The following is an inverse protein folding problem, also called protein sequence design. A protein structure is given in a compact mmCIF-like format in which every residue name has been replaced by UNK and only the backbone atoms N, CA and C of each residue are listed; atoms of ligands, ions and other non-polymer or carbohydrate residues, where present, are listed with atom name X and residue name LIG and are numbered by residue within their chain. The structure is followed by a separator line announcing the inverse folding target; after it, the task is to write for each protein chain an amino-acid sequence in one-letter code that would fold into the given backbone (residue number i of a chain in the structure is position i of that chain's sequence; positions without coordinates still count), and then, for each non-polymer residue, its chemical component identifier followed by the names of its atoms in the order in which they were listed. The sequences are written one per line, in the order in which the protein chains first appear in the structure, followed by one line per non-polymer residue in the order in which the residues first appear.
data_IF_209338909333
#
_entry.id   IF_209338909333
#
_cell.length_a   1.000
_cell.length_b   1.000
_cell.length_c   1.000
_cell.angle_alpha   90.00
_cell.angle_beta   90.00
_cell.angle_gamma   90.00
#
_symmetry.space_group_name_H-M   'P 1'
#
loop_
_entity.id
_entity.type
_entity.pdbx_description
1 polymer ?
#
# COMPACT_ATOMS: atom_id res chain seq x y z
N UNK A 1 -21.39 47.17 -17.92
CA UNK A 1 -21.64 46.40 -18.23
C UNK A 1 -20.29 44.94 -18.74
N UNK A 2 -20.11 45.68 -19.92
CA UNK A 2 -18.68 45.47 -21.14
C UNK A 2 -17.69 44.41 -20.10
N UNK A 3 -17.56 45.47 -18.57
CA UNK A 3 -16.20 44.93 -17.72
C UNK A 3 -16.56 43.49 -17.16
N UNK A 4 -18.28 43.28 -16.57
CA UNK A 4 -18.74 42.02 -15.92
C UNK A 4 -18.45 41.02 -17.54
N UNK A 5 -18.71 41.22 -18.53
CA UNK A 5 -18.71 40.66 -19.54
C UNK A 5 -16.87 39.48 -19.27
N UNK A 6 -16.01 40.87 -19.66
CA UNK A 6 -14.67 39.73 -19.80
C UNK A 6 -14.10 39.34 -18.33
N UNK A 7 -14.90 39.89 -17.55
CA UNK A 7 -14.56 39.00 -16.10
C UNK A 7 -15.20 38.07 -16.00
N UNK A 8 -16.40 38.00 -16.68
CA UNK A 8 -16.99 36.30 -16.78
C UNK A 8 -16.45 35.76 -17.66
N UNK A 9 -15.43 36.10 -18.40
CA UNK A 9 -15.04 35.23 -19.88
C UNK A 9 -14.09 34.82 -19.20
N UNK A 10 -13.08 35.55 -18.53
CA UNK A 10 -11.34 35.32 -17.46
C UNK A 10 -12.25 33.88 -17.05
N UNK A 11 -12.91 33.99 -16.11
CA UNK A 11 -13.37 32.87 -15.49
C UNK A 11 -13.56 31.83 -16.21
N UNK A 12 -14.48 32.02 -16.85
CA UNK A 12 -14.70 30.48 -17.44
C UNK A 12 -13.18 29.97 -18.55
N UNK A 13 -12.49 30.77 -19.29
CA UNK A 13 -11.42 30.44 -19.68
C UNK A 13 -10.65 29.52 -18.50
N UNK A 14 -10.11 30.11 -16.83
CA UNK A 14 -9.58 29.91 -16.40
C UNK A 14 -10.37 28.45 -15.61
N UNK A 15 -11.02 28.46 -15.51
CA UNK A 15 -11.88 27.58 -15.12
C UNK A 15 -12.45 26.00 -15.74
N UNK A 16 -12.33 26.47 -17.62
CA UNK A 16 -11.97 25.64 -18.32
C UNK A 16 -10.93 24.98 -18.53
N UNK A 17 -9.58 25.78 -18.21
CA UNK A 17 -7.95 25.53 -17.73
C UNK A 17 -7.61 24.34 -16.75
N UNK A 18 -8.46 24.68 -15.70
CA UNK A 18 -8.20 23.88 -14.77
C UNK A 18 -9.03 22.70 -14.57
N UNK A 19 -10.35 22.59 -15.42
CA UNK A 19 -10.90 21.24 -15.58
C UNK A 19 -10.04 20.75 -16.29
N UNK A 20 -9.73 20.84 -17.24
CA UNK A 20 -8.63 20.05 -18.62
C UNK A 20 -7.35 19.66 -17.95
N UNK A 21 -6.88 20.45 -16.68
CA UNK A 21 -5.89 19.49 -16.55
C UNK A 21 -5.95 18.27 -15.45
N UNK A 22 -7.79 18.33 -14.63
CA UNK A 22 -7.85 17.49 -13.81
C UNK A 22 -7.96 16.17 -14.76
N UNK A 23 -7.97 16.05 -16.06
CA UNK A 23 -7.78 14.79 -16.51
C UNK A 23 -6.41 14.15 -17.11
N UNK A 24 -5.75 14.92 -17.09
CA UNK A 24 -4.14 14.75 -17.59
C UNK A 24 -3.50 14.04 -15.81
N UNK A 25 -3.22 12.48 -16.41
CA UNK A 25 -2.23 11.79 -15.51
C UNK A 25 -0.83 12.28 -15.21
N UNK A 26 -0.09 12.32 -14.13
CA UNK A 26 1.44 12.63 -13.99
C UNK A 26 1.57 11.01 -13.69
N UNK A 27 1.34 10.65 -13.16
CA UNK A 27 1.97 8.90 -13.10
C UNK A 27 1.13 7.70 -12.95
N UNK A 28 1.50 6.90 -13.33
CA UNK A 28 0.72 5.18 -13.51
C UNK A 28 1.10 4.34 -12.87
N UNK A 29 0.67 2.94 -11.82
CA UNK A 29 1.39 2.10 -11.45
C UNK A 29 0.55 1.30 -10.98
N UNK A 30 1.05 0.58 -10.23
CA UNK A 30 0.30 -0.70 -9.27
C UNK A 30 0.62 -0.72 -7.98
N UNK A 31 -0.56 -1.52 -7.53
CA UNK A 31 0.04 -1.62 -5.79
C UNK A 31 -0.86 -3.27 -5.21
N UNK A 32 -0.32 -3.78 -4.84
CA UNK A 32 -0.75 -4.97 -4.31
C UNK A 32 -1.08 -4.88 -2.97
N UNK A 33 -2.20 -5.88 -2.41
CA UNK A 33 -2.82 -5.37 -1.06
C UNK A 33 -3.71 -6.10 -0.33
N UNK A 34 -4.42 -5.97 0.59
CA UNK A 34 -5.72 -6.32 1.15
C UNK A 34 -6.31 -4.78 0.92
N UNK A 35 -7.60 -4.70 0.84
CA UNK A 35 -8.38 -3.56 1.08
C UNK A 35 -9.17 -3.58 2.29
N UNK A 36 -8.74 -2.66 3.28
CA UNK A 36 -9.13 -2.52 4.60
C UNK A 36 -10.28 -1.76 5.32
N UNK A 37 -10.18 -0.62 4.37
CA UNK A 37 -12.07 0.06 4.08
C UNK A 37 -12.66 0.53 2.11
N UNK A 38 -13.42 0.18 2.31
CA UNK A 38 -14.03 1.16 1.02
C UNK A 38 -15.45 1.94 1.38
N UNK A 39 -15.78 2.76 0.86
CA UNK A 39 -16.95 3.38 1.52
C UNK A 39 -17.28 4.67 0.42
N UNK A 40 -18.37 4.55 -0.03
CA UNK A 40 -19.24 5.61 -1.22
C UNK A 40 -19.33 6.99 0.05
N UNK A 41 -18.53 7.87 -0.49
CA UNK A 41 -18.54 9.33 0.23
C UNK A 41 -18.55 10.31 -0.69
N UNK A 42 -18.81 11.66 0.02
CA UNK A 42 -19.09 12.88 -0.62
C UNK A 42 -20.15 13.92 -0.08
N UNK A 43 -20.21 15.19 -0.54
CA UNK A 43 -21.35 15.84 -0.07
C UNK A 43 -22.02 16.35 -1.32
N UNK A 44 -21.75 16.71 -2.49
CA UNK A 44 -22.14 16.91 -4.00
C UNK A 44 -22.14 15.65 -4.83
N UNK A 45 -21.00 15.64 -4.95
CA UNK A 45 -20.45 13.97 -6.15
C UNK A 45 -19.97 13.39 -5.20
N UNK A 46 -20.65 12.21 -5.61
CA UNK A 46 -20.43 10.84 -4.28
C UNK A 46 -19.17 9.88 -5.05
N UNK A 47 -18.29 9.76 -4.68
CA UNK A 47 -17.00 8.64 -5.27
C UNK A 47 -16.69 7.69 -4.21
N UNK A 48 -16.31 6.42 -4.39
CA UNK A 48 -15.86 5.80 -3.60
C UNK A 48 -14.12 5.95 -2.67
N UNK A 49 -14.04 5.60 -1.80
CA UNK A 49 -12.89 5.74 -1.23
C UNK A 49 -12.22 4.47 -0.66
N UNK A 50 -11.09 4.13 -1.18
CA UNK A 50 -10.78 2.91 -0.04
C UNK A 50 -9.01 3.22 0.30
N UNK A 51 -9.23 2.11 1.67
CA UNK A 51 -7.51 2.43 1.93
C UNK A 51 -6.94 0.38 1.21
N UNK A 52 -6.25 0.67 0.89
CA UNK A 52 -5.52 -0.61 0.62
C UNK A 52 -4.60 -0.64 1.66
N UNK A 53 -4.31 -2.15 2.36
CA UNK A 53 -2.82 -2.32 3.51
C UNK A 53 -1.99 -2.88 2.27
N UNK A 54 -0.79 -2.78 2.23
CA UNK A 54 0.20 -3.13 1.23
C UNK A 54 0.88 -3.86 1.91
N UNK A 55 0.81 -4.09 2.92
CA UNK A 55 1.99 -4.53 4.37
C UNK A 55 3.27 -4.00 4.23
N UNK A 56 4.14 -4.82 5.07
CA UNK A 56 5.29 -4.06 5.25
C UNK A 56 6.23 -4.87 5.46
N UNK A 57 7.94 -4.47 5.66
CA UNK A 57 9.07 -4.86 5.70
C UNK A 57 10.10 -3.63 6.34
N UNK A 58 10.43 -3.54 7.43
CA UNK A 58 11.06 -2.99 8.02
C UNK A 58 12.73 -3.42 8.11
N UNK A 59 13.66 -3.20 6.87
CA UNK A 59 14.84 -4.54 6.48
C UNK A 59 16.08 -4.36 7.69
N UNK A 60 16.22 -3.41 8.58
CA UNK A 60 16.96 -2.65 9.27
C UNK A 60 16.77 -3.43 10.88
N UNK A 61 15.36 -3.46 11.67
CA UNK A 61 15.10 -3.67 12.38
C UNK A 61 13.80 -5.04 12.68
N UNK A 62 13.57 -5.23 11.83
CA UNK A 62 12.63 -6.47 11.81
C UNK A 62 11.06 -6.10 12.04
N UNK A 63 10.96 -5.39 12.44
CA UNK A 63 9.74 -4.72 12.58
C UNK A 63 8.40 -4.94 11.02
N UNK A 64 7.93 -5.16 11.49
CA UNK A 64 6.25 -5.06 10.24
C UNK A 64 5.54 -3.52 10.76
N UNK A 65 5.89 -2.68 10.19
CA UNK A 65 5.16 -1.66 9.70
C UNK A 65 4.40 -1.51 8.39
N UNK A 66 2.70 -1.72 8.84
CA UNK A 66 2.16 -1.78 7.85
C UNK A 66 2.02 -0.69 6.74
N UNK A 67 1.94 -0.44 5.59
CA UNK A 67 2.06 0.62 4.57
C UNK A 67 0.90 0.67 3.94
N UNK A 68 -0.21 2.00 4.25
CA UNK A 68 -1.52 2.28 3.74
C UNK A 68 -1.32 3.22 2.52
N UNK A 69 -2.10 2.54 1.66
CA UNK A 69 -2.18 3.78 0.06
C UNK A 69 -3.90 3.80 0.23
N UNK A 70 -3.90 5.04 0.26
CA UNK A 70 -5.54 5.60 0.01
C UNK A 70 -5.90 5.93 -1.29
N UNK A 71 -6.58 5.58 -1.88
CA UNK A 71 -7.27 5.61 -3.36
C UNK A 71 -8.94 6.03 -3.35
N UNK A 72 -9.18 6.66 -4.77
CA UNK A 72 -10.43 6.56 -4.84
C UNK A 72 -10.87 5.88 -6.20
N UNK A 73 -11.83 5.97 -6.42
CA UNK A 73 -12.80 4.96 -7.59
C UNK A 73 -13.78 5.61 -8.14
N UNK A 74 -13.78 6.16 -9.30
CA UNK A 74 -15.23 6.87 -9.91
C UNK A 74 -16.15 5.70 -10.46
N UNK A 75 -15.62 4.58 -11.36
CA UNK A 75 -16.04 3.61 -11.97
C UNK A 75 -16.35 2.82 -11.21
N UNK A 76 -18.27 2.54 -11.30
CA UNK A 76 -18.39 1.62 -10.65
C UNK A 76 -18.73 0.29 -10.94
N UNK A 77 -18.18 -0.10 -11.79
CA UNK A 77 -17.59 -1.73 -12.11
C UNK A 77 -16.38 -1.84 -11.51
N UNK A 78 -15.48 -1.43 -11.20
CA UNK A 78 -14.15 -1.41 -10.50
C UNK A 78 -14.57 -1.46 -9.39
N UNK A 79 -15.38 -0.17 -8.62
CA UNK A 79 -16.39 -0.60 -7.10
C UNK A 79 -17.02 -1.83 -6.88
N UNK A 80 -17.23 -2.51 -7.29
CA UNK A 80 -17.80 -3.70 -7.46
C UNK A 80 -17.10 -4.58 -7.15
N UNK A 81 -15.80 -4.65 -8.25
CA UNK A 81 -15.20 -5.74 -7.81
C UNK A 81 -13.97 -5.52 -6.46
N UNK A 82 -13.91 -4.13 -6.44
CA UNK A 82 -13.27 -3.90 -5.00
C UNK A 82 -14.12 -4.49 -3.72
N UNK A 83 -15.32 -3.91 -4.06
CA UNK A 83 -16.42 -4.38 -3.07
C UNK A 83 -16.52 -6.06 -3.06
N UNK A 84 -16.32 -6.71 -3.86
CA UNK A 84 -15.97 -8.76 -4.09
C UNK A 84 -15.00 -8.65 -3.22
N UNK A 85 -14.14 -8.17 -3.71
CA UNK A 85 -12.98 -8.73 -2.61
C UNK A 85 -12.62 -8.30 -1.59
N UNK A 86 -13.32 -6.92 -0.90
CA UNK A 86 -13.20 -6.47 0.48
C UNK A 86 -14.23 -7.78 1.38
N UNK A 87 -15.14 -8.13 0.89
CA UNK A 87 -15.73 -9.47 1.13
C UNK A 87 -15.37 -10.52 1.51
N UNK A 88 -14.66 -10.79 0.44
CA UNK A 88 -13.48 -11.80 0.61
C UNK A 88 -12.67 -12.44 1.23
N UNK A 89 -12.05 -10.77 1.60
CA UNK A 89 -10.82 -10.47 2.42
C UNK A 89 -9.88 -10.88 1.63
N UNK A 90 -9.44 -11.48 -0.14
CA UNK A 90 -8.65 -11.54 -0.88
C UNK A 90 -7.82 -10.52 -1.31
N UNK A 91 -6.48 -10.91 -1.52
CA UNK A 91 -5.48 -9.79 -1.39
C UNK A 91 -5.76 -9.41 -3.29
N UNK A 92 -5.54 -7.86 -3.92
CA UNK A 92 -5.67 -7.89 -5.34
C UNK A 92 -4.81 -6.69 -5.34
N UNK A 93 -4.60 -6.78 -6.55
CA UNK A 93 -3.45 -5.61 -7.15
C UNK A 93 -4.35 -4.39 -7.62
N UNK A 94 -4.45 -3.13 -7.49
CA UNK A 94 -5.14 -2.02 -7.81
C UNK A 94 -3.75 -1.74 -8.17
N UNK A 95 -4.29 -1.32 -10.23
CA UNK A 95 -3.83 -0.27 -11.00
C UNK A 95 -4.36 1.26 -10.70
N UNK A 96 -3.64 1.89 -11.03
CA UNK A 96 -3.96 3.50 -10.66
C UNK A 96 -3.18 4.45 -11.70
N UNK A 97 -3.95 5.77 -11.28
CA UNK A 97 -3.30 6.69 -12.59
C UNK A 97 -3.21 8.04 -10.89
N UNK A 98 -2.12 8.25 -10.68
CA UNK A 98 -2.03 9.81 -10.54
C UNK A 98 -2.34 10.91 -11.30
N UNK A 99 -3.40 11.75 -10.46
CA UNK A 99 -3.42 12.88 -11.08
C UNK A 99 -2.64 14.56 -10.60
N UNK A 100 -2.47 14.95 -11.32
CA UNK A 100 -1.72 16.25 -11.12
C UNK A 100 -2.51 17.01 -10.21
N UNK A 101 -3.59 17.10 -10.56
CA UNK A 101 -4.74 18.33 -9.53
C UNK A 101 -6.11 17.15 -9.20
N UNK A 102 -6.48 17.65 -8.20
CA UNK A 102 -7.83 16.70 -7.45
C UNK A 102 -8.40 18.05 -7.23
N UNK A 103 -9.94 17.72 -7.32
CA UNK A 103 -10.92 18.77 -7.37
C UNK A 103 -11.68 17.74 -6.60
N UNK A 104 -12.87 18.77 -5.53
CA UNK A 104 -13.68 17.69 -4.84
C UNK A 104 -14.89 16.85 -5.15
N UNK A 105 -15.02 17.20 -6.78
CA UNK A 105 -15.68 16.32 -7.28
C UNK A 105 -15.29 15.22 -7.96
N UNK A 106 -13.79 15.01 -8.34
CA UNK A 106 -13.13 13.71 -9.26
C UNK A 106 -13.03 12.97 -8.03
N UNK A 107 -12.81 13.42 -6.51
CA UNK A 107 -12.27 11.81 -5.83
C UNK A 107 -11.73 12.59 -4.18
N UNK A 108 -11.03 11.83 -3.35
CA UNK A 108 -11.01 12.47 -1.94
C UNK A 108 -9.28 12.15 -2.38
N UNK A 109 -8.73 11.56 -2.62
CA UNK A 109 -7.14 11.34 -3.11
C UNK A 109 -6.45 11.86 -5.10
N UNK A 110 -5.07 11.61 -5.47
CA UNK A 110 -5.20 11.85 -6.58
C UNK A 110 -4.68 10.37 -6.77
N UNK A 111 -4.84 9.29 -6.12
CA UNK A 111 -4.96 8.10 -6.81
C UNK A 111 -5.70 7.20 -7.22
N UNK A 112 -6.51 7.33 -8.88
CA UNK A 112 -7.65 6.80 -9.22
C UNK A 112 -7.09 5.53 -9.63
N UNK A 113 -7.95 4.88 -9.25
CA UNK A 113 -7.84 3.22 -9.52
C UNK A 113 -8.76 2.53 -10.98
N UNK A 114 -8.16 2.71 -11.84
CA UNK A 114 -8.50 2.37 -13.26
C UNK A 114 -8.86 0.96 -13.29
N UNK A 115 -8.07 0.08 -12.88
CA UNK A 115 -8.31 -1.29 -13.15
C UNK A 115 -7.99 -2.19 -11.55
N UNK A 116 -8.11 -3.25 -11.24
CA UNK A 116 -7.94 -4.51 -10.12
C UNK A 116 -8.25 -6.01 -10.94
N UNK A 117 -7.25 -6.34 -10.18
CA UNK A 117 -7.11 -7.47 -10.40
C UNK A 117 -7.17 -8.56 -8.97
N UNK A 118 -7.87 -9.71 -9.11
CA UNK A 118 -8.11 -10.20 -7.78
C UNK A 118 -7.39 -11.74 -8.26
N UNK A 119 -6.18 -11.74 -7.15
CA UNK A 119 -5.31 -13.16 -7.16
C UNK A 119 -6.25 -14.04 -6.54
N UNK A 120 -6.46 -14.72 -7.67
CA UNK A 120 -7.70 -15.85 -7.64
C UNK A 120 -7.09 -17.25 -6.63
N UNK A 121 -7.56 -17.57 -6.11
CA UNK A 121 -7.21 -18.56 -4.73
C UNK A 121 -5.92 -19.26 -5.01
N UNK A 122 -5.02 -19.03 -4.14
CA UNK A 122 -3.78 -19.67 -3.99
C UNK A 122 -3.80 -20.87 -3.80
N UNK A 123 -4.12 -21.62 -5.48
CA UNK A 123 -4.16 -23.37 -5.44
C UNK A 123 -2.98 -23.66 -4.66
N UNK A 124 -3.59 -24.44 -3.53
CA UNK A 124 -2.27 -25.15 -2.50
C UNK A 124 -2.15 -25.81 -3.33
N UNK A 125 -0.65 -25.99 -3.78
CA UNK A 125 -0.41 -27.30 -4.51
C UNK A 125 -0.54 -28.27 -3.86
N UNK A 126 -0.83 -29.61 -4.23
CA UNK A 126 -0.84 -30.61 -3.24
C UNK A 126 0.37 -31.00 -2.71
N UNK A 127 -0.05 -31.07 -1.14
CA UNK A 127 1.30 -30.98 -0.30
C UNK A 127 1.73 -32.33 -0.47
N UNK A 128 3.12 -32.37 -1.22
CA UNK A 128 3.95 -33.12 -2.04
C UNK A 128 4.56 -32.92 -3.02
N UNK A 129 4.39 -31.84 -3.85
CA UNK A 129 5.02 -31.62 -5.10
C UNK A 129 7.01 -30.63 -4.41
N UNK A 130 7.91 -31.99 -4.49
CA UNK A 130 9.28 -31.36 -3.66
C UNK A 130 9.91 -30.13 -4.94
N UNK A 131 9.37 -29.45 -5.28
CA UNK A 131 9.73 -28.39 -5.99
C UNK A 131 10.00 -27.29 -5.01
N UNK A 132 11.89 -27.61 -4.66
CA UNK A 132 12.06 -26.12 -4.14
C UNK A 132 11.81 -25.25 -4.49
N UNK A 133 11.30 -24.13 -3.77
CA UNK A 133 11.16 -22.75 -3.24
C UNK A 133 12.48 -22.32 -3.52
N UNK A 134 12.68 -21.31 -4.48
CA UNK A 134 13.80 -20.89 -4.02
C UNK A 134 14.28 -19.82 -3.26
N UNK A 135 15.11 -20.32 -1.78
CA UNK A 135 15.06 -19.72 -0.85
C UNK A 135 14.66 -20.42 0.22
N UNK A 136 14.05 -21.64 0.39
CA UNK A 136 14.14 -22.81 1.83
C UNK A 136 15.14 -22.94 1.85
N UNK A 137 16.26 -22.88 3.19
CA UNK A 137 17.73 -23.83 2.95
C UNK A 137 17.10 -24.36 4.84
N UNK A 138 16.64 -25.71 4.87
CA UNK A 138 15.95 -25.96 6.04
C UNK A 138 17.55 -25.74 7.06
N UNK A 139 17.23 -25.01 8.22
CA UNK A 139 17.45 -24.45 9.06
C UNK A 139 18.51 -26.26 9.55
N UNK A 140 20.00 -26.31 9.66
CA UNK A 140 20.74 -27.54 10.35
C UNK A 140 20.36 -27.30 11.90
N UNK A 141 20.22 -28.58 12.01
CA UNK A 141 20.60 -29.04 13.53
C UNK A 141 21.59 -28.02 13.79
N UNK A 142 20.77 -27.42 15.05
CA UNK A 142 22.17 -26.68 15.89
C UNK A 142 23.09 -27.47 16.30
N UNK A 143 24.09 -27.65 15.81
CA UNK A 143 25.40 -28.08 16.46
C UNK A 143 25.53 -28.10 18.04
N UNK A 144 25.51 -28.44 18.61
CA UNK A 144 25.81 -28.05 20.09
C UNK A 144 27.28 -27.47 20.46
N UNK A 145 27.44 -26.29 20.54
CA UNK A 145 29.05 -25.57 20.56
C UNK A 145 29.17 -26.73 22.14
N UNK A 146 30.86 -26.64 21.74
CA UNK A 146 31.39 -27.52 23.01
C UNK A 146 31.19 -26.15 24.04
N UNK A 147 30.66 -26.10 25.47
CA UNK A 147 31.03 -25.77 26.28
C UNK A 147 32.37 -24.45 26.55
N UNK A 148 32.11 -23.57 26.56
CA UNK A 148 33.54 -22.52 26.65
C UNK A 148 34.09 -23.05 28.02
N UNK A 149 35.01 -22.98 28.44
CA UNK A 149 35.27 -23.57 29.74
C UNK A 149 35.23 -22.02 30.46
N UNK A 150 34.58 -22.43 32.12
CA UNK A 150 34.57 -21.24 32.66
C UNK A 150 35.84 -20.65 32.64
N UNK A 151 35.57 -19.26 32.96
CA UNK A 151 37.50 -18.83 33.12
C UNK A 151 37.20 -18.65 34.35
N UNK A 152 38.45 -19.67 35.25
CA UNK A 152 39.38 -19.68 36.31
C UNK A 152 39.11 -18.96 37.29
N UNK A 153 38.15 -18.12 38.31
CA UNK A 153 38.87 -16.66 39.17
C UNK A 153 40.01 -17.15 39.43
N UNK A 154 40.19 -15.48 39.38
CA UNK A 154 42.04 -14.79 39.14
C UNK A 154 42.20 -14.87 40.64
N UNK A 155 42.87 -15.25 41.49
CA UNK A 155 43.25 -15.22 42.76
C UNK A 155 43.69 -13.58 43.23
N UNK A 156 42.45 -13.19 44.09
CA UNK A 156 42.59 -11.46 44.41
C UNK A 156 43.99 -11.68 45.34
N UNK A 157 45.13 -10.51 44.53
CA UNK A 157 46.20 -10.52 45.23
C UNK A 157 46.09 -10.04 46.56
N UNK A 158 46.47 -10.59 47.48
CA UNK A 158 46.41 -10.54 49.21
C UNK A 158 47.37 -8.90 49.33
N UNK A 159 46.88 -8.19 49.48
CA UNK A 159 47.39 -6.80 49.97
C UNK A 159 48.14 -7.36 51.29
N UNK A 160 49.34 -6.78 51.25
CA UNK A 160 50.25 -6.87 51.73
C UNK A 160 50.26 -5.68 52.88
N UNK A 161 50.96 -6.07 54.37
CA UNK A 161 51.20 -5.16 55.35
C UNK A 161 50.61 -4.19 56.13
N UNK A 162 50.42 -4.68 57.17
CA UNK A 162 50.90 -3.47 58.94
C UNK A 162 49.29 -3.41 59.37
#
# INVERSE_FOLDING_TARGET
MRGILYFLLFLLVVFGILYGLTGWSYSDGERAGTVSKFSRRGFVFKTYEGVLNVGGFSGETGSLTPQYFDFSVKDDEVAKKITDAVKTGQRVTLHYEEKILKFPWNGETKYYITNVEELGPVNPRPYGDGSAYPGYQPTQPQQTQPAQPVPTPQPIPADSTI
#
